data_IF_835610741960
#
_entry.id   IF_835610741960
#
_cell.length_a   1.000
_cell.length_b   1.000
_cell.length_c   1.000
_cell.angle_alpha   90.00
_cell.angle_beta   90.00
_cell.angle_gamma   90.00
#
_symmetry.space_group_name_H-M   'P 1'
#
loop_
_entity.id
_entity.type
_entity.pdbx_description
1 polymer ?
#
# COMPACT_ATOMS: atom_id res chain seq x y z
N UNK A 1 13.03 -22.66 -72.57
CA UNK A 1 12.17 -21.15 -71.97
C UNK A 1 11.18 -21.79 -70.58
N UNK A 2 11.21 -20.83 -70.15
CA UNK A 2 10.36 -20.92 -68.70
C UNK A 2 10.92 -21.17 -67.05
N UNK A 3 12.10 -20.27 -66.26
CA UNK A 3 12.16 -20.79 -65.40
C UNK A 3 10.90 -20.04 -64.21
N UNK A 4 10.92 -20.93 -63.13
CA UNK A 4 10.19 -20.67 -62.38
C UNK A 4 10.38 -20.87 -60.93
N UNK A 5 11.09 -19.72 -60.28
CA UNK A 5 10.54 -18.80 -58.92
C UNK A 5 9.86 -19.91 -57.81
N UNK A 6 10.92 -20.09 -57.79
CA UNK A 6 10.61 -19.71 -55.72
C UNK A 6 9.44 -19.48 -55.00
N UNK A 7 9.50 -20.12 -53.95
CA UNK A 7 8.27 -20.40 -52.91
C UNK A 7 9.00 -20.44 -51.76
N UNK A 8 9.85 -19.65 -50.84
CA UNK A 8 10.58 -19.32 -49.61
C UNK A 8 9.27 -19.16 -48.65
N UNK A 9 8.82 -20.84 -48.39
CA UNK A 9 7.94 -20.50 -47.25
C UNK A 9 8.13 -19.84 -46.01
N UNK A 10 8.30 -18.70 -45.45
CA UNK A 10 9.14 -18.01 -44.10
C UNK A 10 7.86 -18.50 -42.98
N UNK A 11 8.62 -19.47 -42.28
CA UNK A 11 8.34 -19.65 -40.93
C UNK A 11 7.72 -18.48 -40.49
N UNK A 12 6.85 -17.78 -39.90
CA UNK A 12 6.25 -17.04 -38.79
C UNK A 12 5.53 -17.20 -37.66
N UNK A 13 6.31 -18.08 -37.08
CA UNK A 13 6.36 -18.46 -35.94
C UNK A 13 6.77 -17.43 -34.81
N UNK A 14 5.73 -16.74 -34.59
CA UNK A 14 5.73 -15.82 -33.82
C UNK A 14 5.19 -16.08 -31.88
N UNK A 15 6.06 -16.96 -31.88
CA UNK A 15 5.68 -16.92 -29.68
C UNK A 15 5.59 -16.43 -29.18
N UNK A 16 4.48 -15.33 -29.22
CA UNK A 16 4.03 -14.56 -28.25
C UNK A 16 4.33 -14.96 -26.54
N UNK A 17 5.27 -15.09 -26.34
CA UNK A 17 5.53 -15.22 -24.51
C UNK A 17 5.01 -13.95 -24.11
N UNK A 18 3.98 -13.82 -24.19
CA UNK A 18 3.31 -12.97 -23.04
C UNK A 18 3.92 -12.94 -21.76
N UNK A 19 5.06 -11.99 -21.53
CA UNK A 19 5.33 -11.69 -20.14
C UNK A 19 4.33 -11.80 -19.10
N UNK A 20 3.71 -12.88 -18.18
CA UNK A 20 3.34 -12.27 -17.47
C UNK A 20 4.19 -11.49 -16.49
N UNK A 21 4.02 -10.21 -16.78
CA UNK A 21 4.40 -10.07 -15.34
C UNK A 21 3.84 -10.03 -14.17
N UNK A 22 4.49 -10.31 -13.22
CA UNK A 22 3.86 -10.54 -11.96
C UNK A 22 4.13 -9.41 -10.99
N UNK A 23 2.94 -9.09 -11.56
CA UNK A 23 2.10 -7.77 -10.88
C UNK A 23 2.23 -8.04 -9.49
N UNK A 24 3.75 -7.95 -8.94
CA UNK A 24 4.28 -8.01 -7.28
C UNK A 24 3.11 -6.19 -6.83
N UNK A 25 1.86 -6.98 -6.07
CA UNK A 25 1.70 -5.88 -5.39
C UNK A 25 2.33 -6.40 -4.29
N UNK A 26 3.23 -5.51 -3.99
CA UNK A 26 4.99 -5.37 -3.17
C UNK A 26 4.02 -5.76 -1.64
N UNK A 27 4.63 -6.34 -0.88
CA UNK A 27 3.98 -6.80 0.72
C UNK A 27 3.59 -5.69 1.06
N UNK A 28 2.55 -5.59 1.42
CA UNK A 28 1.65 -4.38 2.52
C UNK A 28 2.88 -4.07 3.84
N UNK A 29 3.22 -3.23 3.43
CA UNK A 29 3.73 -2.47 5.01
C UNK A 29 3.16 -2.84 5.87
N UNK A 30 4.14 -3.75 7.60
CA UNK A 30 3.31 -3.84 8.33
C UNK A 30 2.25 -3.09 8.89
N UNK A 31 1.46 -3.57 9.19
CA UNK A 31 0.16 -2.03 10.03
C UNK A 31 0.92 -1.78 11.30
N UNK A 32 1.84 -2.61 11.96
CA UNK A 32 2.91 -1.78 13.24
C UNK A 32 3.71 -1.17 13.09
N UNK A 33 4.35 -1.10 11.64
CA UNK A 33 5.44 -0.61 11.24
C UNK A 33 4.89 1.09 10.44
N UNK A 34 3.51 0.97 10.07
CA UNK A 34 2.82 1.95 9.45
C UNK A 34 2.77 2.73 10.97
N UNK A 35 1.80 2.52 12.13
CA UNK A 35 1.05 3.15 13.03
C UNK A 35 2.47 3.50 14.20
N UNK A 36 3.74 3.10 13.69
CA UNK A 36 5.06 3.52 14.44
C UNK A 36 5.50 4.95 13.90
N UNK A 37 5.19 4.80 12.46
CA UNK A 37 5.56 6.03 12.21
C UNK A 37 4.88 7.00 11.82
N UNK A 38 3.33 6.75 12.23
CA UNK A 38 2.47 7.79 12.53
C UNK A 38 2.58 8.15 13.71
N UNK A 39 3.03 7.37 14.83
CA UNK A 39 3.13 8.43 15.66
C UNK A 39 4.61 8.97 16.11
N UNK A 40 5.50 8.77 15.03
CA UNK A 40 6.46 9.88 15.10
C UNK A 40 6.45 11.22 14.39
N UNK A 41 5.18 10.68 13.26
CA UNK A 41 5.21 12.08 13.07
C UNK A 41 3.89 12.95 13.58
N UNK A 42 3.00 12.28 14.29
CA UNK A 42 2.01 12.99 15.87
C UNK A 42 2.82 13.57 16.59
N UNK A 43 4.59 13.19 16.78
CA UNK A 43 5.00 13.32 17.81
C UNK A 43 4.42 12.93 19.29
N UNK A 44 3.92 11.84 19.07
CA UNK A 44 3.73 11.27 20.55
C UNK A 44 4.73 11.37 21.59
N UNK A 45 4.12 11.42 22.86
CA UNK A 45 5.17 11.63 24.29
C UNK A 45 5.59 10.26 24.64
N UNK A 46 5.93 10.09 25.57
CA UNK A 46 6.44 8.73 26.17
C UNK A 46 5.80 7.91 26.32
N UNK A 47 4.13 8.57 27.21
CA UNK A 47 3.26 7.93 27.51
C UNK A 47 2.36 7.64 26.94
N UNK A 48 2.33 8.16 25.81
CA UNK A 48 1.26 7.64 24.37
C UNK A 48 2.51 6.60 23.31
N UNK A 49 3.73 6.94 23.63
CA UNK A 49 4.23 5.80 23.12
C UNK A 49 4.47 4.37 24.01
N UNK A 50 4.12 4.41 25.27
CA UNK A 50 4.26 3.04 26.05
C UNK A 50 2.51 2.67 25.79
N UNK A 51 1.47 3.35 25.59
CA UNK A 51 0.60 3.11 25.40
C UNK A 51 0.51 2.44 24.19
N UNK A 52 1.20 2.32 22.74
CA UNK A 52 1.01 2.40 21.32
C UNK A 52 2.26 1.22 21.31
N UNK A 53 2.84 0.83 22.48
CA UNK A 53 3.83 -0.55 22.46
C UNK A 53 2.77 -1.74 23.15
N UNK A 54 2.28 -0.99 24.62
CA UNK A 54 1.08 -1.99 24.74
C UNK A 54 -0.25 -2.37 23.97
N UNK A 55 -0.44 -1.51 23.39
CA UNK A 55 -1.47 -1.48 22.35
C UNK A 55 -0.93 -2.75 21.04
N UNK A 56 0.48 -2.61 19.99
CA UNK A 56 1.34 -3.55 19.52
C UNK A 56 1.55 -5.03 20.29
N UNK A 57 0.97 -5.15 20.68
CA UNK A 57 1.63 -6.24 22.42
C UNK A 57 0.45 -7.22 22.45
N UNK A 58 -0.94 -6.39 22.20
CA UNK A 58 -2.12 -6.83 22.35
C UNK A 58 -2.52 -7.23 21.09
N UNK A 59 -2.40 -6.89 19.72
CA UNK A 59 -2.41 -6.88 18.86
C UNK A 59 -1.69 -7.86 17.72
N UNK A 60 -1.29 -9.02 18.71
CA UNK A 60 -0.49 -9.79 17.44
C UNK A 60 -0.68 -10.59 16.47
N UNK A 61 -0.07 -11.00 15.08
CA UNK A 61 0.21 -11.70 14.46
C UNK A 61 -1.22 -11.11 13.19
N UNK A 62 -1.95 -11.45 12.10
CA UNK A 62 -2.25 -11.06 11.17
C UNK A 62 -3.48 -10.87 11.51
N UNK A 63 -4.08 -11.80 12.34
CA UNK A 63 -5.61 -12.12 12.42
C UNK A 63 -6.25 -11.59 13.86
N UNK A 64 -6.52 -9.94 13.51
CA UNK A 64 -6.91 -9.28 14.30
C UNK A 64 -7.81 -8.14 13.60
N UNK A 65 -8.56 -7.56 14.60
CA UNK A 65 -9.77 -6.58 13.67
C UNK A 65 -9.23 -4.81 14.00
N UNK A 66 -8.72 -5.31 12.59
CA UNK A 66 -7.97 -3.60 11.83
C UNK A 66 -8.66 -2.55 12.39
N UNK A 67 -10.37 -2.83 12.65
CA UNK A 67 -10.74 -1.57 12.71
C UNK A 67 -10.79 -1.09 14.36
N UNK A 68 -10.86 -2.58 14.92
CA UNK A 68 -10.68 -2.31 16.57
C UNK A 68 -9.56 -1.54 17.27
N UNK A 69 -8.12 -1.74 16.18
CA UNK A 69 -6.82 -1.78 16.66
C UNK A 69 -6.64 -0.28 15.98
N UNK A 70 -7.45 0.87 14.85
CA UNK A 70 -7.31 1.62 14.56
C UNK A 70 -8.17 2.78 15.70
N UNK A 71 -9.21 2.36 16.08
CA UNK A 71 -10.18 2.81 16.75
C UNK A 71 -9.45 2.88 18.35
N UNK A 72 -8.70 2.04 19.03
CA UNK A 72 -8.09 1.71 20.31
C UNK A 72 -6.84 2.86 19.82
N UNK A 73 -5.95 2.72 18.53
CA UNK A 73 -4.88 3.56 18.44
C UNK A 73 -5.40 5.49 18.63
N UNK A 74 -6.88 5.36 17.65
CA UNK A 74 -7.44 6.73 17.76
C UNK A 74 -7.01 7.13 19.44
N UNK A 75 -7.51 6.87 20.15
CA UNK A 75 -8.02 6.80 21.70
C UNK A 75 -6.54 7.25 22.55
N UNK A 76 -5.36 6.55 22.05
CA UNK A 76 -3.95 7.23 22.56
C UNK A 76 -3.77 8.72 22.21
N UNK A 77 -4.12 9.16 21.19
CA UNK A 77 -4.27 10.38 20.60
C UNK A 77 -4.88 11.57 21.23
N UNK A 78 -4.13 12.71 21.44
CA UNK A 78 -4.83 13.90 21.97
C UNK A 78 -5.79 14.74 20.76
N UNK A 79 -6.87 15.59 21.15
CA UNK A 79 -7.60 16.05 20.11
C UNK A 79 -6.98 16.79 19.14
N UNK A 80 -6.09 16.90 19.42
CA UNK A 80 -4.62 18.10 18.27
C UNK A 80 -4.12 17.05 17.01
N UNK A 81 -3.55 16.14 17.90
CA UNK A 81 -2.88 15.08 17.09
C UNK A 81 -3.91 14.42 16.06
N UNK A 82 -5.12 13.85 16.80
CA UNK A 82 -6.81 13.24 15.66
C UNK A 82 -6.97 14.24 14.61
N UNK A 83 -6.88 15.79 14.85
CA UNK A 83 -7.03 16.52 13.83
C UNK A 83 -5.90 16.60 12.80
N UNK A 84 -4.69 16.73 12.95
CA UNK A 84 -3.63 16.78 12.32
C UNK A 84 -3.43 15.26 11.48
N UNK A 85 -4.00 14.30 12.01
CA UNK A 85 -3.84 12.94 11.56
C UNK A 85 -5.08 12.66 10.40
N UNK A 86 -6.61 13.41 10.82
CA UNK A 86 -7.35 13.54 9.89
C UNK A 86 -6.78 14.61 8.49
N UNK A 87 -6.48 15.61 8.77
CA UNK A 87 -5.53 16.63 7.77
C UNK A 87 -4.97 15.51 7.11
N UNK A 88 -3.95 14.64 7.26
CA UNK A 88 -2.56 14.26 6.80
C UNK A 88 -3.56 13.27 5.84
N UNK A 89 -4.94 12.28 6.15
CA UNK A 89 -5.54 11.58 5.88
C UNK A 89 -6.45 12.20 4.43
N UNK A 90 -6.93 12.94 4.56
CA UNK A 90 -7.45 14.06 3.47
C UNK A 90 -6.51 14.47 2.19
N UNK A 91 -5.11 15.19 2.81
CA UNK A 91 -4.34 14.83 1.91
C UNK A 91 -3.87 14.15 0.92
N UNK A 92 -3.87 12.73 1.86
CA UNK A 92 -3.25 11.40 1.24
C UNK A 92 -4.66 10.81 0.03
N UNK A 93 -5.89 11.31 0.64
CA UNK A 93 -7.08 10.94 -0.31
C UNK A 93 -6.89 11.70 -1.39
N UNK A 94 -6.61 13.08 -1.68
CA UNK A 94 -6.77 13.86 -2.39
C UNK A 94 -5.84 13.53 -3.29
N UNK A 95 -4.60 13.19 -3.06
CA UNK A 95 -3.58 12.71 -4.22
C UNK A 95 -3.61 11.47 -4.78
N UNK A 96 -4.81 10.16 -4.08
CA UNK A 96 -5.43 9.20 -4.41
C UNK A 96 -6.24 9.54 -5.60
N UNK A 97 -7.11 10.35 -5.08
CA UNK A 97 -8.18 11.08 -6.35
C UNK A 97 -7.54 11.43 -7.83
N UNK A 98 -6.75 12.39 -7.48
CA UNK A 98 -5.99 12.83 -9.01
C UNK A 98 -5.51 12.25 -10.15
N UNK A 99 -5.02 10.88 -9.79
CA UNK A 99 -4.90 9.86 -10.11
C UNK A 99 -5.31 8.63 -11.26
N UNK A 100 -6.94 9.48 -10.64
CA UNK A 100 -7.72 8.47 -11.37
C UNK A 100 -8.80 9.57 -12.08
N UNK A 101 -8.12 10.78 -12.53
CA UNK A 101 -8.91 11.55 -13.55
C UNK A 101 -8.43 11.22 -15.02
N UNK A 102 -9.56 10.95 -15.87
CA UNK A 102 -8.91 10.22 -17.21
C UNK A 102 -9.30 11.58 -17.79
N UNK A 103 -8.30 11.75 -18.58
CA UNK A 103 -7.68 12.78 -20.15
C UNK A 103 -8.87 12.45 -20.75
#
# INVERSE_FOLDING_TARGET
MKKLILTAAVLLTTTATMFAQPQGRGERPDPKKMTAKAAEHLKFDDAQKTKLKELNDKYQGDDYDKKKYHDEFRAIMTDDQKKQADELRKKRGDRGMDNRRPE
#
